data_IF_229411943473
#
_entry.id   IF_229411943473
#
_cell.length_a   1.000
_cell.length_b   1.000
_cell.length_c   1.000
_cell.angle_alpha   90.00
_cell.angle_beta   90.00
_cell.angle_gamma   90.00
#
_symmetry.space_group_name_H-M   'P 1'
#
loop_
_entity.id
_entity.type
_entity.pdbx_description
1 polymer ?
#
# COMPACT_ATOMS: atom_id res chain seq x y z
N UNK A 1 32.19 -32.51 3.65
CA UNK A 1 30.97 -31.69 2.64
C UNK A 1 32.03 -31.51 0.87
N UNK A 2 31.39 -31.86 0.04
CA UNK A 2 32.25 -31.71 -1.26
C UNK A 2 32.39 -30.18 -1.68
N UNK A 3 32.96 -30.26 -2.36
CA UNK A 3 33.47 -29.02 -2.72
C UNK A 3 32.10 -28.99 -3.90
N UNK A 4 31.29 -28.24 -4.26
CA UNK A 4 30.12 -27.98 -4.76
C UNK A 4 30.76 -26.92 -5.58
N UNK A 5 30.62 -27.53 -7.01
CA UNK A 5 31.49 -26.32 -8.40
C UNK A 5 30.36 -25.54 -8.61
N UNK A 6 31.15 -24.35 -8.46
CA UNK A 6 30.46 -23.21 -8.84
C UNK A 6 30.01 -22.87 -10.01
N UNK A 7 30.59 -23.60 -11.11
CA UNK A 7 30.15 -23.91 -12.33
C UNK A 7 28.75 -24.43 -12.48
N UNK A 8 28.55 -25.73 -11.52
CA UNK A 8 27.48 -26.84 -11.43
C UNK A 8 26.37 -25.11 -10.86
N UNK A 9 26.50 -24.77 -9.81
CA UNK A 9 25.67 -24.10 -9.22
C UNK A 9 25.20 -22.50 -9.94
N UNK A 10 26.41 -22.26 -10.77
CA UNK A 10 26.06 -21.11 -12.22
C UNK A 10 24.63 -21.94 -12.88
N UNK A 11 25.15 -22.69 -13.73
CA UNK A 11 24.41 -23.30 -14.48
C UNK A 11 22.94 -23.88 -14.18
N UNK A 12 23.12 -24.05 -13.03
CA UNK A 12 21.46 -24.78 -11.85
C UNK A 12 20.92 -23.22 -12.05
N UNK A 13 20.97 -22.34 -11.42
CA UNK A 13 20.78 -20.68 -11.80
C UNK A 13 20.11 -20.52 -13.02
N UNK A 14 20.91 -20.35 -13.95
CA UNK A 14 20.73 -20.14 -15.00
C UNK A 14 19.24 -20.96 -15.79
N UNK A 15 19.10 -22.12 -15.24
CA UNK A 15 18.03 -23.09 -15.89
C UNK A 15 16.60 -22.72 -14.74
N UNK A 16 16.84 -22.05 -13.82
CA UNK A 16 15.59 -21.92 -12.91
C UNK A 16 14.66 -20.85 -13.02
N UNK A 17 13.37 -20.99 -12.50
CA UNK A 17 12.95 -19.50 -12.94
C UNK A 17 12.89 -18.74 -12.19
N UNK A 18 12.54 -17.74 -12.67
CA UNK A 18 13.45 -16.28 -11.82
C UNK A 18 12.97 -15.49 -10.57
N UNK A 19 11.99 -16.48 -10.32
CA UNK A 19 11.39 -16.27 -8.86
C UNK A 19 11.72 -17.40 -7.91
N UNK A 20 12.82 -18.31 -8.16
CA UNK A 20 13.29 -19.13 -7.62
C UNK A 20 14.79 -18.86 -7.76
N UNK A 21 15.28 -17.55 -8.74
CA UNK A 21 16.89 -16.99 -8.38
C UNK A 21 16.56 -15.77 -7.86
N UNK A 22 15.82 -15.26 -7.67
CA UNK A 22 15.30 -14.19 -6.88
C UNK A 22 15.08 -14.45 -5.44
N UNK A 23 14.37 -15.31 -5.34
CA UNK A 23 14.71 -16.03 -3.65
C UNK A 23 15.91 -16.57 -3.44
N UNK A 24 16.82 -17.27 -4.18
CA UNK A 24 18.26 -17.29 -3.86
C UNK A 24 18.92 -16.25 -3.41
N UNK A 25 19.09 -15.12 -4.35
CA UNK A 25 19.08 -14.00 -3.96
C UNK A 25 19.33 -13.23 -2.73
N UNK A 26 17.93 -13.86 -2.17
CA UNK A 26 17.21 -12.81 -1.08
C UNK A 26 18.30 -13.33 -0.11
N UNK A 27 18.26 -14.79 -0.30
CA UNK A 27 18.41 -15.52 0.87
C UNK A 27 19.86 -15.57 0.88
N UNK A 28 20.61 -15.41 0.09
CA UNK A 28 22.31 -14.85 -0.31
C UNK A 28 22.60 -13.95 0.41
N UNK A 29 21.94 -12.74 -0.16
CA UNK A 29 21.48 -11.51 0.64
C UNK A 29 21.71 -11.43 2.01
N UNK A 30 20.61 -11.75 3.19
CA UNK A 30 20.74 -12.27 4.20
C UNK A 30 22.07 -13.25 4.99
N UNK A 31 22.49 -14.03 4.00
CA UNK A 31 23.59 -14.47 4.96
C UNK A 31 24.83 -13.96 4.58
N UNK A 32 24.78 -12.93 3.70
CA UNK A 32 26.19 -11.96 3.63
C UNK A 32 25.90 -11.18 4.70
N UNK A 33 24.26 -10.49 5.25
CA UNK A 33 24.29 -9.40 6.44
C UNK A 33 24.13 -10.12 7.79
N UNK A 34 24.00 -11.14 7.63
CA UNK A 34 24.59 -12.11 9.41
C UNK A 34 26.10 -12.15 9.46
N UNK A 35 26.79 -11.87 8.88
CA UNK A 35 28.60 -11.93 8.96
C UNK A 35 29.17 -12.82 8.98
N UNK A 36 28.29 -14.22 8.53
CA UNK A 36 29.08 -15.12 7.79
C UNK A 36 29.95 -15.12 7.06
N UNK A 37 31.27 -15.80 6.84
CA UNK A 37 32.40 -15.63 6.46
C UNK A 37 31.61 -15.83 4.57
N UNK A 38 32.01 -14.83 4.11
CA UNK A 38 31.49 -14.57 2.47
C UNK A 38 32.24 -15.99 1.80
N UNK A 39 33.42 -16.25 1.93
CA UNK A 39 34.07 -17.48 1.28
C UNK A 39 33.32 -18.82 1.79
N UNK A 40 32.81 -18.47 2.47
CA UNK A 40 31.55 -19.86 2.73
C UNK A 40 30.49 -20.14 1.82
N UNK A 41 29.88 -19.18 1.65
CA UNK A 41 28.53 -18.38 0.77
C UNK A 41 29.14 -19.16 -0.50
N UNK A 42 27.53 -19.66 -0.76
CA UNK A 42 27.38 -20.34 -2.27
C UNK A 42 27.57 -19.02 -3.10
N UNK A 43 26.97 -17.96 -2.96
CA UNK A 43 27.17 -16.62 -3.59
C UNK A 43 28.73 -16.54 -3.83
N UNK A 44 29.72 -16.68 -3.58
CA UNK A 44 31.16 -16.68 -3.29
C UNK A 44 31.65 -17.43 -4.24
N UNK A 45 30.95 -19.04 -4.52
CA UNK A 45 31.41 -19.71 -5.77
C UNK A 45 30.47 -19.19 -6.86
N UNK A 46 29.55 -18.99 -6.76
CA UNK A 46 28.60 -18.40 -8.10
C UNK A 46 29.47 -17.20 -8.54
N UNK A 47 30.11 -16.26 -7.73
CA UNK A 47 30.87 -15.27 -8.13
C UNK A 47 32.12 -15.72 -8.73
N UNK A 48 32.59 -16.38 -8.24
CA UNK A 48 34.17 -17.20 -8.86
C UNK A 48 34.04 -17.90 -10.36
N UNK A 49 32.82 -18.60 -10.79
CA UNK A 49 32.45 -19.40 -11.52
C UNK A 49 31.65 -18.07 -12.97
N UNK A 50 31.03 -17.00 -12.14
CA UNK A 50 30.76 -15.67 -12.98
C UNK A 50 31.94 -14.67 -13.82
N UNK A 51 32.87 -15.09 -12.80
CA UNK A 51 33.84 -14.49 -13.79
C UNK A 51 34.78 -14.61 -15.02
N UNK A 52 34.26 -16.16 -15.43
CA UNK A 52 34.90 -16.91 -16.43
C UNK A 52 33.75 -16.85 -17.62
N UNK A 53 32.31 -16.76 -17.43
CA UNK A 53 31.26 -17.24 -18.63
C UNK A 53 31.47 -15.46 -18.95
N UNK A 54 30.76 -16.24 -20.59
CA UNK A 54 30.38 -14.75 -21.66
C UNK A 54 29.28 -13.65 -20.39
N UNK A 55 29.51 -12.83 -21.24
CA UNK A 55 28.86 -11.23 -20.21
C UNK A 55 27.00 -11.70 -20.93
N UNK A 56 27.12 -12.72 -21.70
CA UNK A 56 25.72 -12.53 -22.10
C UNK A 56 24.75 -13.85 -20.77
N UNK A 57 25.71 -14.47 -20.03
CA UNK A 57 25.00 -15.24 -19.21
C UNK A 57 25.45 -14.42 -17.91
N UNK A 58 25.90 -13.70 -17.60
CA UNK A 58 26.05 -13.18 -16.68
C UNK A 58 24.54 -11.85 -16.66
N UNK A 59 24.00 -11.47 -18.09
CA UNK A 59 22.93 -10.76 -18.27
C UNK A 59 21.65 -11.77 -17.92
N UNK A 60 21.75 -12.80 -18.48
CA UNK A 60 20.86 -13.81 -18.12
C UNK A 60 20.32 -13.92 -16.80
N UNK A 61 21.73 -14.08 -16.29
CA UNK A 61 21.65 -14.15 -14.68
C UNK A 61 20.74 -13.27 -13.82
N UNK A 62 21.22 -12.01 -14.36
CA UNK A 62 20.85 -10.94 -13.20
C UNK A 62 19.49 -10.18 -13.77
N UNK A 63 19.38 -10.47 -15.18
CA UNK A 63 17.68 -10.62 -16.00
C UNK A 63 16.90 -11.75 -15.03
N UNK A 64 17.09 -12.49 -14.64
CA UNK A 64 16.11 -13.66 -13.84
C UNK A 64 15.98 -13.08 -12.61
N UNK A 65 17.05 -12.53 -11.88
CA UNK A 65 16.91 -12.05 -10.35
C UNK A 65 15.98 -11.20 -10.69
N UNK A 66 15.69 -10.38 -11.37
CA UNK A 66 15.31 -8.82 -11.19
C UNK A 66 14.25 -9.34 -11.51
N UNK A 67 13.73 -9.78 -13.02
CA UNK A 67 12.04 -10.30 -13.01
C UNK A 67 11.53 -11.08 -12.55
N UNK A 68 12.61 -11.97 -11.39
CA UNK A 68 12.18 -12.58 -9.97
C UNK A 68 11.98 -11.82 -9.15
N UNK A 69 12.33 -10.86 -8.58
CA UNK A 69 11.92 -9.80 -7.43
C UNK A 69 10.58 -9.47 -7.37
N UNK A 70 9.45 -8.86 -8.60
CA UNK A 70 8.38 -8.79 -8.81
C UNK A 70 7.74 -9.80 -8.20
N UNK A 71 7.81 -11.25 -8.23
CA UNK A 71 7.51 -12.50 -8.11
C UNK A 71 7.47 -13.00 -6.38
N UNK A 72 8.28 -12.30 -5.87
CA UNK A 72 8.67 -12.44 -4.52
C UNK A 72 7.44 -12.52 -3.79
N UNK A 73 7.21 -13.16 -2.79
CA UNK A 73 6.48 -12.25 -1.34
C UNK A 73 6.64 -11.08 -1.11
N UNK A 74 5.93 -10.29 -0.77
CA UNK A 74 5.64 -8.89 -0.17
C UNK A 74 7.35 -8.46 1.29
N UNK A 75 7.19 -9.71 2.30
CA UNK A 75 8.08 -9.68 3.38
C UNK A 75 9.67 -10.15 2.65
N UNK A 76 9.38 -11.08 1.62
CA UNK A 76 10.97 -11.12 1.00
C UNK A 76 11.31 -9.84 0.13
N UNK A 77 10.49 -9.57 -0.75
CA UNK A 77 10.81 -7.87 -1.12
C UNK A 77 11.35 -7.13 -0.37
N UNK A 78 10.47 -6.95 0.98
CA UNK A 78 11.02 -6.19 1.87
C UNK A 78 12.09 -6.25 2.00
N UNK A 79 13.20 -7.44 2.20
CA UNK A 79 14.59 -7.86 2.80
C UNK A 79 15.41 -7.59 1.65
N UNK A 80 14.99 -8.26 0.47
CA UNK A 80 15.66 -7.34 -0.73
C UNK A 80 15.81 -6.01 -0.96
N UNK A 81 15.34 -5.51 -1.11
CA UNK A 81 15.10 -4.11 -0.85
C UNK A 81 16.08 -3.55 0.71
N UNK A 82 15.70 -3.85 1.65
CA UNK A 82 16.57 -2.87 2.52
C UNK A 82 18.03 -3.70 2.53
N UNK A 83 18.46 -4.88 1.87
CA UNK A 83 19.55 -5.09 1.67
C UNK A 83 20.29 -4.21 0.56
N UNK A 84 19.39 -4.05 -0.55
CA UNK A 84 19.57 -2.96 -1.86
C UNK A 84 20.58 -1.38 -1.62
N UNK A 85 19.02 -1.29 -0.32
CA UNK A 85 19.31 0.60 0.18
C UNK A 85 20.45 0.15 1.36
N UNK A 86 21.02 -0.70 2.22
CA UNK A 86 22.27 -0.80 2.99
C UNK A 86 23.49 -0.68 1.81
N UNK A 87 22.99 -1.44 0.99
CA UNK A 87 23.95 -1.63 0.03
C UNK A 87 24.83 -0.49 -0.89
N UNK A 88 23.87 0.41 -1.29
CA UNK A 88 23.95 1.46 -1.82
C UNK A 88 23.95 2.53 -1.28
N UNK A 89 24.16 3.00 0.33
CA UNK A 89 24.38 3.26 0.57
C UNK A 89 25.76 3.50 1.37
N UNK A 90 26.19 2.42 2.04
CA UNK A 90 27.22 1.52 2.24
C UNK A 90 28.03 2.00 1.16
N UNK A 91 28.07 1.67 0.04
CA UNK A 91 28.84 2.02 -1.36
C UNK A 91 29.29 3.35 -1.38
N UNK A 92 27.88 4.56 -1.29
CA UNK A 92 28.49 5.50 -1.45
C UNK A 92 29.05 6.70 -0.31
N UNK A 93 29.38 5.94 1.10
CA UNK A 93 30.14 6.59 2.25
C UNK A 93 30.78 6.38 2.24
N UNK A 94 31.60 5.44 1.83
CA UNK A 94 32.77 4.67 1.46
C UNK A 94 34.17 6.24 0.99
N UNK A 95 33.54 6.89 0.53
CA UNK A 95 34.53 8.33 0.40
C UNK A 95 34.91 9.30 1.70
N UNK A 96 34.26 9.20 2.49
CA UNK A 96 34.19 10.25 3.34
C UNK A 96 34.72 9.60 4.85
N UNK A 97 34.67 8.40 5.34
CA UNK A 97 35.09 8.21 6.55
C UNK A 97 36.05 7.56 7.01
N UNK A 98 36.97 7.93 7.12
CA UNK A 98 38.86 8.18 7.61
C UNK A 98 39.13 7.28 8.89
N UNK A 99 37.93 7.21 9.35
CA UNK A 99 37.75 6.21 10.55
C UNK A 99 37.88 4.71 11.21
N UNK A 100 37.96 4.62 9.89
CA UNK A 100 38.56 3.02 10.08
C UNK A 100 37.89 1.61 10.24
N UNK A 101 36.52 1.46 11.04
CA UNK A 101 35.83 0.63 10.77
C UNK A 101 34.78 0.61 9.58
N UNK A 102 35.35 0.03 8.40
CA UNK A 102 34.19 -0.56 7.21
C UNK A 102 33.48 -1.74 7.80
N UNK A 103 31.91 -0.98 7.50
CA UNK A 103 30.90 -1.73 7.52
C UNK A 103 30.89 -3.73 6.92
N UNK A 104 30.62 -4.85 7.82
CA UNK A 104 31.12 -6.41 7.32
C UNK A 104 29.96 -6.14 6.09
N UNK A 105 29.44 -5.66 6.17
CA UNK A 105 28.52 -5.90 4.87
C UNK A 105 28.90 -6.06 3.50
N UNK A 106 30.17 -4.23 3.63
CA UNK A 106 30.27 -3.79 2.28
C UNK A 106 31.79 -4.36 2.38
N UNK A 107 32.64 -4.83 3.18
CA UNK A 107 33.68 -5.83 2.62
C UNK A 107 33.46 -7.07 2.03
N UNK A 108 31.88 -8.04 2.56
CA UNK A 108 31.60 -9.16 2.41
C UNK A 108 31.26 -9.00 0.56
N UNK A 109 30.69 -7.62 0.08
CA UNK A 109 30.02 -7.18 -1.03
C UNK A 109 31.23 -6.85 -1.91
N UNK A 110 32.33 -6.01 -1.24
CA UNK A 110 33.35 -6.05 -1.67
C UNK A 110 34.47 -7.11 -2.25
N UNK A 111 34.55 -8.06 -1.40
CA UNK A 111 35.31 -9.63 -1.64
C UNK A 111 34.29 -10.31 -2.80
N UNK A 112 32.94 -10.31 -2.84
CA UNK A 112 31.92 -10.86 -3.73
C UNK A 112 32.70 -10.45 -4.76
N UNK A 113 32.27 -8.77 -5.51
CA UNK A 113 32.53 -7.92 -6.44
C UNK A 113 33.82 -8.37 -7.15
N UNK A 114 35.07 -8.91 -6.10
CA UNK A 114 36.58 -8.60 -6.56
C UNK A 114 36.66 -10.07 -7.15
N UNK A 115 35.81 -11.57 -6.38
CA UNK A 115 35.61 -12.97 -6.81
C UNK A 115 35.08 -12.82 -8.05
N UNK A 116 34.30 -11.91 -8.76
CA UNK A 116 33.51 -11.91 -9.69
C UNK A 116 33.92 -11.17 -10.95
N UNK A 117 35.26 -10.80 -10.78
CA UNK A 117 36.48 -9.81 -11.54
C UNK A 117 35.27 -9.11 -11.79
N UNK A 118 34.57 -8.23 -11.68
CA UNK A 118 33.33 -6.99 -11.83
C UNK A 118 35.01 -5.51 -12.14
N UNK A 119 35.61 -5.53 -11.89
CA UNK A 119 36.47 -4.28 -11.88
C UNK A 119 37.72 -4.73 -12.55
N UNK A 120 37.58 -5.89 -13.21
CA UNK A 120 38.33 -6.27 -14.40
C UNK A 120 37.40 -6.24 -15.80
N UNK A 121 36.43 -6.41 -15.63
CA UNK A 121 35.32 -6.22 -16.93
C UNK A 121 35.73 -4.87 -17.69
N UNK A 122 35.90 -5.04 -19.23
CA UNK A 122 35.87 -3.74 -19.69
C UNK A 122 35.11 -2.73 -20.07
N UNK A 123 35.20 -1.28 -19.48
CA UNK A 123 34.48 -0.24 -19.28
C UNK A 123 32.98 -0.48 -20.42
N UNK A 124 33.30 -1.04 -21.17
CA UNK A 124 32.12 -1.39 -22.62
C UNK A 124 31.22 -2.38 -21.93
N UNK A 125 31.97 -3.43 -21.08
CA UNK A 125 30.71 -4.35 -20.71
C UNK A 125 30.48 -3.73 -19.33
N UNK A 126 31.14 -3.55 -18.94
CA UNK A 126 30.25 -2.53 -17.60
C UNK A 126 28.80 -1.50 -17.53
N UNK A 127 29.18 -0.99 -18.76
CA UNK A 127 28.74 -0.04 -19.17
C UNK A 127 27.46 -0.61 -19.93
N UNK A 128 27.25 -2.02 -20.59
CA UNK A 128 26.47 -2.71 -21.48
C UNK A 128 25.60 -3.48 -19.85
N UNK A 129 26.15 -4.05 -18.75
CA UNK A 129 25.96 -4.86 -17.86
C UNK A 129 24.90 -3.58 -17.06
N UNK A 130 25.56 -2.61 -16.91
CA UNK A 130 24.74 -1.23 -16.10
C UNK A 130 23.36 -0.95 -16.81
N UNK A 131 23.67 -0.53 -18.11
CA UNK A 131 22.49 -0.50 -18.75
C UNK A 131 21.57 -1.30 -19.05
N UNK A 132 21.60 -2.76 -19.02
CA UNK A 132 20.60 -3.63 -18.74
C UNK A 132 19.97 -3.77 -17.76
N UNK A 133 21.37 -3.85 -16.50
CA UNK A 133 20.76 -3.70 -15.14
C UNK A 133 19.32 -2.14 -15.07
N UNK A 134 19.73 -1.02 -15.56
CA UNK A 134 19.36 -0.39 -15.05
C UNK A 134 17.70 -0.47 -16.15
N UNK A 135 17.73 -0.72 -17.42
CA UNK A 135 16.54 -0.83 -18.64
C UNK A 135 15.50 -1.75 -17.28
N UNK A 136 15.96 -3.19 -16.87
CA UNK A 136 15.14 -4.15 -16.31
C UNK A 136 14.65 -3.53 -14.81
N UNK A 137 15.70 -3.16 -13.99
CA UNK A 137 15.41 -2.41 -13.03
C UNK A 137 14.10 -1.33 -13.16
N UNK A 138 14.28 -0.64 -13.97
CA UNK A 138 13.35 0.46 -14.19
C UNK A 138 12.16 -0.41 -14.83
N UNK A 139 11.67 -1.53 -15.52
CA UNK A 139 10.67 -1.64 -15.34
C UNK A 139 10.27 -2.83 -14.38
N UNK A 140 11.05 -3.49 -13.59
CA UNK A 140 10.12 -4.09 -12.67
C UNK A 140 10.26 -3.10 -11.02
N UNK A 141 11.51 -2.05 -11.12
CA UNK A 141 10.69 -1.10 -10.14
C UNK A 141 9.51 -0.02 -10.14
N UNK A 142 8.60 -0.97 -11.03
CA UNK A 142 7.49 -0.08 -10.94
C UNK A 142 7.08 0.74 -9.73
N UNK A 143 6.76 1.82 -9.44
CA UNK A 143 6.55 2.69 -8.06
C UNK A 143 5.36 2.10 -7.70
N UNK A 144 4.44 1.21 -7.97
CA UNK A 144 3.41 0.25 -7.25
C UNK A 144 4.07 -0.72 -6.27
N UNK A 145 5.46 -1.26 -6.26
CA UNK A 145 6.05 -2.61 -6.26
C UNK A 145 6.77 -1.97 -5.18
N UNK A 146 7.50 -0.68 -4.87
CA UNK A 146 7.77 0.24 -4.05
C UNK A 146 7.27 0.38 -2.88
N UNK A 147 6.00 1.32 -3.34
CA UNK A 147 4.54 0.91 -2.45
C UNK A 147 4.22 0.03 -1.42
N UNK A 148 4.14 -1.10 -2.50
CA UNK A 148 3.64 -2.18 -1.24
C UNK A 148 4.72 -2.95 -0.64
N UNK A 149 5.76 -2.46 -0.64
CA UNK A 149 7.14 -3.26 -0.08
C UNK A 149 7.04 -1.59 1.16
N UNK A 150 6.92 0.07 0.83
CA UNK A 150 6.86 0.51 1.92
C UNK A 150 5.97 0.76 3.23
N UNK A 151 5.05 -0.21 2.60
CA UNK A 151 4.02 0.06 3.57
C UNK A 151 3.93 -0.69 4.38
N UNK A 152 4.93 -1.56 4.22
CA UNK A 152 5.06 -2.86 5.22
C UNK A 152 6.57 -2.40 6.00
N UNK A 153 7.04 -1.53 5.47
CA UNK A 153 8.26 -1.00 6.10
C UNK A 153 8.03 -0.17 7.56
N UNK A 154 9.03 -0.59 8.39
CA UNK A 154 8.59 0.79 9.60
C UNK A 154 8.84 1.53 9.36
N UNK A 155 8.72 3.20 9.82
CA UNK A 155 8.98 4.36 9.74
C UNK A 155 10.41 4.95 9.64
N UNK A 156 11.01 4.54 10.09
CA UNK A 156 12.20 4.99 10.15
C UNK A 156 12.80 4.06 9.05
N UNK A 157 12.78 2.63 8.86
CA UNK A 157 13.36 2.14 7.40
C UNK A 157 12.55 3.09 5.98
N UNK A 158 11.53 3.73 5.94
CA UNK A 158 10.58 4.07 5.18
C UNK A 158 11.81 5.54 4.25
N UNK A 159 12.25 6.24 5.48
CA UNK A 159 12.77 7.40 5.75
C UNK A 159 14.26 7.23 5.05
N UNK A 160 14.93 6.17 4.99
CA UNK A 160 16.44 5.60 4.91
C UNK A 160 16.17 5.13 3.39
N UNK A 161 14.98 4.20 3.07
CA UNK A 161 15.15 3.82 1.49
C UNK A 161 14.97 5.16 0.53
N UNK A 162 13.75 6.06 1.42
CA UNK A 162 13.60 7.25 0.20
C UNK A 162 15.20 8.16 0.04
N UNK A 163 15.61 8.31 1.01
CA UNK A 163 17.09 8.79 0.78
C UNK A 163 18.17 8.22 0.18
N UNK A 164 17.78 6.85 0.15
CA UNK A 164 18.82 5.88 -0.09
C UNK A 164 18.54 6.09 -2.03
N UNK A 165 17.22 5.84 -2.73
CA UNK A 165 16.14 6.01 -3.54
C UNK A 165 16.97 7.78 -4.41
N UNK A 166 16.60 8.70 -3.61
CA UNK A 166 17.17 9.86 -4.06
C UNK A 166 18.83 9.99 -3.92
N UNK A 167 19.35 9.65 -3.75
CA UNK A 167 21.14 9.38 -3.86
C UNK A 167 21.15 8.81 -4.87
N UNK A 168 20.55 7.49 -5.29
CA UNK A 168 20.91 6.82 -5.93
C UNK A 168 20.18 7.01 -7.47
N UNK A 169 19.72 7.99 -7.43
CA UNK A 169 18.91 8.85 -8.68
C UNK A 169 17.94 8.42 -9.57
N UNK A 170 17.64 7.45 -8.54
CA UNK A 170 16.44 6.76 -9.04
C UNK A 170 15.30 7.48 -9.22
N UNK A 171 15.02 8.27 -8.38
CA UNK A 171 13.60 9.56 -8.42
C UNK A 171 14.23 10.69 -8.94
N UNK A 172 13.87 11.53 -10.06
CA UNK A 172 14.09 13.02 -10.48
C UNK A 172 13.74 13.58 -9.06
N UNK A 173 14.15 14.77 -8.96
CA UNK A 173 14.21 15.64 -8.30
C UNK A 173 12.56 16.53 -8.00
N UNK A 174 11.95 16.61 -9.03
CA UNK A 174 10.43 16.61 -9.53
C UNK A 174 9.33 15.59 -8.44
N UNK A 175 10.01 14.76 -8.68
CA UNK A 175 9.19 13.19 -7.86
C UNK A 175 9.53 13.18 -6.28
N UNK A 176 10.91 13.58 -6.06
CA UNK A 176 11.15 13.62 -5.13
C UNK A 176 10.24 14.44 -3.78
N UNK A 177 9.45 15.38 -3.78
CA UNK A 177 8.54 15.84 -2.94
C UNK A 177 7.50 14.85 -2.83
N UNK A 178 6.65 14.04 -3.58
CA UNK A 178 5.61 13.01 -3.90
C UNK A 178 6.18 11.95 -3.22
N UNK A 179 7.42 11.37 -3.60
CA UNK A 179 7.60 10.34 -2.89
C UNK A 179 8.12 10.26 -1.10
N UNK A 180 8.38 11.61 -0.65
CA UNK A 180 8.95 11.64 0.71
C UNK A 180 7.04 11.72 1.43
N UNK A 181 6.98 12.37 0.86
CA UNK A 181 4.95 12.97 1.14
C UNK A 181 4.46 11.41 1.31
N UNK A 182 4.55 10.21 -0.13
CA UNK A 182 3.86 8.80 0.46
C UNK A 182 4.36 8.54 0.92
N UNK A 183 5.76 8.46 1.35
CA UNK A 183 6.67 7.70 2.18
C UNK A 183 6.40 7.75 3.63
N UNK A 184 6.22 9.29 4.06
CA UNK A 184 5.97 9.72 5.53
C UNK A 184 5.43 8.78 5.67
N UNK A 185 5.44 8.24 7.98
CA UNK A 185 4.26 7.95 8.49
C UNK A 185 3.01 8.40 8.82
N UNK A 186 1.97 7.97 8.13
CA UNK A 186 0.53 8.59 8.25
C UNK A 186 0.37 9.40 6.38
N UNK A 187 1.50 9.31 5.60
CA UNK A 187 1.14 9.76 3.91
C UNK A 187 0.38 8.97 3.51
N UNK A 188 0.44 9.53 1.97
CA UNK A 188 -0.93 8.56 1.25
C UNK A 188 -0.39 7.16 1.21
N UNK A 189 0.55 6.87 1.03
CA UNK A 189 0.54 5.29 0.78
C UNK A 189 0.00 4.61 2.36
N UNK A 190 0.29 5.12 3.30
CA UNK A 190 -0.59 4.46 4.55
C UNK A 190 -2.22 3.90 4.58
N UNK A 191 -2.78 5.65 3.82
CA UNK A 191 -3.80 5.90 3.54
C UNK A 191 -4.41 4.96 2.56
N UNK A 192 -3.77 5.21 1.41
CA UNK A 192 -4.42 4.15 0.22
C UNK A 192 -3.99 2.38 0.66
N UNK A 193 -3.07 1.75 1.67
CA UNK A 193 -3.09 1.04 1.86
C UNK A 193 -4.22 0.45 3.22
N UNK A 194 -4.78 1.31 4.07
CA UNK A 194 -5.86 1.12 4.88
C UNK A 194 -6.71 1.28 4.20
N UNK A 195 -7.07 2.52 3.07
CA UNK A 195 -8.32 2.03 2.49
C UNK A 195 -8.51 0.93 1.48
N UNK A 196 -7.57 0.46 0.71
CA UNK A 196 -7.36 -0.99 0.19
C UNK A 196 -8.04 -2.12 1.34
N UNK A 197 -6.89 -1.96 2.41
CA UNK A 197 -7.36 -2.88 3.54
C UNK A 197 -8.98 -3.07 3.54
N UNK A 198 -9.44 -2.05 4.16
CA UNK A 198 -10.73 -1.98 4.42
C UNK A 198 -11.52 -1.96 3.26
N UNK A 199 -11.57 -1.88 2.04
CA UNK A 199 -12.18 -2.58 0.94
C UNK A 199 -12.15 -3.98 1.09
N UNK A 200 -10.77 -4.67 1.05
CA UNK A 200 -10.80 -6.03 0.86
C UNK A 200 -11.36 -6.80 2.03
N UNK A 201 -11.57 -6.37 2.90
CA UNK A 201 -12.38 -6.62 4.57
C UNK A 201 -13.73 -6.08 4.06
N UNK A 202 -14.26 -5.49 3.27
CA UNK A 202 -15.89 -5.21 2.85
C UNK A 202 -15.46 -6.36 1.80
N UNK A 203 -15.13 -6.68 1.19
CA UNK A 203 -15.25 -7.66 -0.47
C UNK A 203 -15.15 -8.89 0.30
N UNK A 204 -14.24 -9.44 1.32
CA UNK A 204 -14.67 -10.76 1.82
C UNK A 204 -15.68 -11.30 2.61
N UNK A 205 -15.88 -9.90 3.61
CA UNK A 205 -17.43 -10.06 4.22
C UNK A 205 -18.81 -9.34 2.89
N UNK A 206 -18.42 -9.25 2.49
CA UNK A 206 -19.55 -8.53 1.22
C UNK A 206 -20.99 -9.72 1.05
N UNK A 207 -21.01 -10.92 1.23
CA UNK A 207 -21.87 -11.70 1.15
C UNK A 207 -22.41 -11.71 2.66
N UNK A 208 -21.89 -11.91 3.41
CA UNK A 208 -22.79 -11.36 5.39
C UNK A 208 -23.13 -9.67 5.47
N UNK A 209 -22.57 -9.16 4.83
CA UNK A 209 -22.49 -7.73 4.83
C UNK A 209 -24.66 -7.65 4.09
N UNK A 210 -24.34 -8.09 3.16
CA UNK A 210 -25.39 -8.03 2.06
C UNK A 210 -26.95 -9.57 2.65
N UNK A 211 -26.62 -10.67 2.93
CA UNK A 211 -27.50 -11.35 3.75
C UNK A 211 -27.91 -11.40 5.01
N UNK A 212 -27.52 -10.11 5.54
CA UNK A 212 -27.91 -9.82 6.91
C UNK A 212 -29.14 -8.69 7.09
N UNK A 213 -29.16 -8.03 6.23
CA UNK A 213 -30.04 -6.84 6.24
C UNK A 213 -31.38 -7.65 5.74
N UNK A 214 -31.45 -8.34 4.76
CA UNK A 214 -32.29 -9.25 4.14
C UNK A 214 -33.07 -10.51 4.82
N UNK A 215 -32.03 -11.10 5.99
CA UNK A 215 -32.62 -12.14 6.89
C UNK A 215 -33.62 -11.26 7.77
N UNK A 216 -33.21 -9.75 8.25
CA UNK A 216 -34.01 -8.81 9.47
C UNK A 216 -34.86 -8.34 8.73
N UNK A 217 -34.95 -8.50 7.16
CA UNK A 217 -36.04 -8.36 6.88
C UNK A 217 -37.55 -8.63 7.09
N UNK A 218 -36.67 -10.37 6.38
CA UNK A 218 -37.43 -12.07 6.39
C UNK A 218 -38.31 -11.93 7.84
N UNK A 219 -37.48 -12.20 9.09
CA UNK A 219 -37.48 -11.91 10.00
C UNK A 219 -38.38 -11.08 10.72
N UNK A 220 -38.22 -9.60 10.20
CA UNK A 220 -39.41 -8.44 10.55
C UNK A 220 -40.57 -8.48 10.10
N UNK A 221 -40.84 -9.37 8.56
CA UNK A 221 -41.96 -9.68 7.84
C UNK A 221 -42.57 -11.07 8.76
N UNK A 222 -42.10 -12.05 9.02
CA UNK A 222 -42.50 -13.20 9.85
C UNK A 222 -43.03 -13.20 11.22
N UNK A 223 -42.05 -12.15 11.87
CA UNK A 223 -43.01 -11.81 13.30
C UNK A 223 -43.93 -10.41 13.43
N UNK A 224 -44.06 -9.86 12.64
CA UNK A 224 -44.76 -8.82 12.55
C UNK A 224 -46.28 -8.97 12.11
N UNK A 225 -46.90 -10.26 12.08
CA UNK A 225 -47.74 -11.06 12.22
C UNK A 225 -48.39 -11.24 13.80
N UNK A 226 -47.32 -11.27 15.08
CA UNK A 226 -47.62 -11.37 16.22
C UNK A 226 -47.57 -9.52 16.63
N UNK A 227 -49.21 -9.69 17.77
CA UNK A 227 -49.40 -8.19 18.13
C UNK A 227 -48.57 -8.07 18.98
N UNK A 228 -48.05 -7.05 18.86
CA UNK A 228 -46.98 -6.63 19.96
C UNK A 228 -47.64 -4.67 20.22
N UNK A 229 -48.10 -4.86 21.16
CA UNK A 229 -48.86 -3.32 21.53
C UNK A 229 -47.86 -1.97 21.85
N UNK A 230 -47.01 -2.71 21.56
CA UNK A 230 -45.52 -1.33 21.52
C UNK A 230 -45.43 -1.25 19.99
N UNK A 231 -44.92 -0.27 19.50
CA UNK A 231 -44.36 0.19 18.07
C UNK A 231 -43.45 -0.34 17.48
N UNK A 232 -42.44 -1.74 18.16
CA UNK A 232 -41.68 -2.39 18.37
C UNK A 232 -41.46 -3.07 17.12
N UNK A 233 -42.31 -3.68 16.41
CA UNK A 233 -42.87 -4.43 15.17
C UNK A 233 -42.55 -3.41 13.96
N UNK A 234 -43.48 -2.28 13.88
CA UNK A 234 -43.08 -1.26 13.23
C UNK A 234 -42.38 -0.52 13.00
N UNK A 235 -41.25 -0.70 13.75
CA UNK A 235 -39.96 -0.14 14.20
C UNK A 235 -38.94 -1.24 13.14
N UNK A 236 -38.81 -2.36 13.45
CA UNK A 236 -38.20 -3.37 13.17
C UNK A 236 -38.06 -3.45 11.32
N UNK A 237 -39.52 -3.55 10.97
CA UNK A 237 -39.63 -3.51 9.55
C UNK A 237 -39.04 -1.89 8.66
N UNK A 238 -39.52 -1.12 9.68
CA UNK A 238 -38.63 0.23 9.11
C UNK A 238 -37.22 0.17 8.83
N UNK A 239 -36.66 -0.04 9.65
CA UNK A 239 -35.02 -0.56 10.40
C UNK A 239 -34.66 -1.27 8.97
N UNK A 240 -35.09 -2.65 9.04
CA UNK A 240 -34.88 -3.35 8.06
C UNK A 240 -34.96 -3.06 6.55
N UNK A 241 -35.99 -2.66 6.25
CA UNK A 241 -36.05 -1.48 5.16
C UNK A 241 -35.01 -0.87 4.95
N UNK A 242 -34.81 0.40 5.94
CA UNK A 242 -33.58 0.98 6.03
C UNK A 242 -32.07 0.79 5.11
N UNK A 243 -31.57 -0.66 6.44
CA UNK A 243 -31.07 -1.28 6.07
C UNK A 243 -30.53 -1.82 4.56
N UNK A 244 -31.34 -2.50 3.91
CA UNK A 244 -31.80 -2.93 3.09
C UNK A 244 -31.06 -1.91 1.88
N UNK A 245 -32.28 -0.77 1.74
CA UNK A 245 -31.44 0.36 1.18
C UNK A 245 -30.27 0.53 1.14
N UNK A 246 -29.49 1.09 2.04
CA UNK A 246 -28.48 1.51 2.42
C UNK A 246 -27.41 0.24 2.01
N UNK A 247 -27.31 -1.54 2.40
CA UNK A 247 -26.51 -2.14 1.17
C UNK A 247 -27.08 -1.51 0.20
N UNK A 248 -27.94 -1.64 -0.26
CA UNK A 248 -28.32 -1.99 -2.00
C UNK A 248 -27.15 -0.10 -2.73
N UNK A 249 -27.25 1.07 -1.77
CA UNK A 249 -26.51 1.98 -1.48
C UNK A 249 -24.77 1.76 -1.82
N UNK A 250 -24.42 1.04 -0.91
CA UNK A 250 -23.06 0.31 -1.04
C UNK A 250 -22.80 -0.36 -1.99
N UNK A 251 -23.59 -0.95 -2.59
CA UNK A 251 -23.56 -2.37 -3.54
C UNK A 251 -23.16 -1.61 -4.87
N UNK A 252 -24.06 -0.68 -4.95
CA UNK A 252 -24.36 0.48 -6.22
C UNK A 252 -23.03 1.17 -6.15
N UNK A 253 -22.67 1.94 -5.51
CA UNK A 253 -21.05 2.72 -5.29
C UNK A 253 -20.15 1.77 -5.47
N UNK A 254 -19.99 0.25 -5.26
CA UNK A 254 -19.12 -0.33 -4.83
C UNK A 254 -18.94 -0.95 -6.26
N UNK A 255 -19.66 -1.79 -7.06
CA UNK A 255 -19.74 -1.95 -8.33
C UNK A 255 -19.51 -0.90 -9.26
N UNK A 256 -19.50 0.33 -9.31
CA UNK A 256 -19.51 1.36 -10.47
C UNK A 256 -17.73 1.49 -9.98
N UNK A 257 -17.73 1.65 -9.08
CA UNK A 257 -16.12 1.80 -8.62
C UNK A 257 -15.25 1.01 -9.03
N UNK A 258 -15.66 -0.45 -8.43
CA UNK A 258 -14.64 -1.53 -8.88
C UNK A 258 -13.86 -1.08 -10.63
N UNK A 259 -14.12 -0.96 -11.48
CA UNK A 259 -12.60 -0.68 -12.13
C UNK A 259 -11.92 0.34 -12.02
N UNK A 260 -12.33 1.51 -11.26
CA UNK A 260 -11.80 2.43 -10.81
C UNK A 260 -10.78 1.94 -9.81
N UNK A 261 -10.95 1.42 -8.96
CA UNK A 261 -10.51 0.53 -8.04
C UNK A 261 -9.79 -0.34 -8.64
N UNK A 262 -9.27 -1.24 -9.33
CA UNK A 262 -8.49 -2.22 -10.04
C UNK A 262 -7.87 -1.14 -10.60
N UNK A 263 -8.15 -0.26 -11.53
CA UNK A 263 -7.18 0.96 -12.08
C UNK A 263 -6.21 1.24 -10.87
N UNK A 264 -6.59 1.56 -9.97
CA UNK A 264 -5.94 2.40 -8.86
C UNK A 264 -5.10 1.83 -8.12
N UNK A 265 -5.31 -0.09 -8.01
CA UNK A 265 -4.53 -0.84 -7.88
C UNK A 265 -3.45 -0.81 -8.50
N UNK A 266 -3.41 -1.52 -9.50
CA UNK A 266 -2.89 -1.68 -11.03
C UNK A 266 -1.41 -0.51 -11.22
N UNK A 267 -2.45 0.74 -10.84
CA UNK A 267 -1.50 1.63 -10.93
C UNK A 267 -1.23 3.14 -10.23
N UNK A 268 -1.15 2.72 -8.80
CA UNK A 268 -1.40 3.83 -7.94
C UNK A 268 -0.74 5.37 -8.40
N UNK A 269 0.71 5.17 -8.97
CA UNK A 269 1.55 6.53 -9.20
C UNK A 269 1.06 7.04 -10.66
N UNK A 270 0.70 6.03 -11.44
CA UNK A 270 0.50 6.83 -12.71
C UNK A 270 -0.72 7.48 -12.73
N UNK A 271 -1.86 7.33 -11.54
CA UNK A 271 -3.24 7.92 -11.46
C UNK A 271 -2.57 8.83 -10.42
N UNK A 272 -1.51 8.94 -9.81
CA UNK A 272 -1.66 10.12 -8.49
C UNK A 272 -0.60 11.32 -9.67
N UNK A 273 -0.14 10.64 -10.64
CA UNK A 273 0.94 12.02 -11.61
C UNK A 273 -0.26 12.63 -12.54
N UNK A 274 -1.09 11.72 -13.13
CA UNK A 274 -2.15 12.03 -14.09
C UNK A 274 -2.95 12.87 -13.29
N UNK A 275 -3.38 12.54 -12.15
CA UNK A 275 -4.21 13.61 -11.05
C UNK A 275 -3.70 15.35 -10.90
N UNK A 276 -2.40 15.16 -10.80
CA UNK A 276 -1.20 15.88 -10.53
C UNK A 276 -1.32 17.12 -11.89
N UNK A 277 -0.89 16.25 -12.87
CA UNK A 277 -0.64 17.09 -14.39
C UNK A 277 -1.95 17.49 -14.69
N UNK A 278 -3.06 16.97 -14.17
CA UNK A 278 -4.12 17.78 -14.67
C UNK A 278 -4.81 18.38 -14.00
N UNK A 279 -4.49 19.15 -12.96
CA UNK A 279 -5.07 19.58 -12.03
C UNK A 279 -5.66 20.95 -12.18
N UNK A 280 -5.42 21.73 -13.93
CA UNK A 280 -6.14 22.82 -14.47
C UNK A 280 -7.71 22.32 -15.09
N UNK A 281 -7.72 21.40 -15.29
CA UNK A 281 -8.76 20.85 -15.91
C UNK A 281 -10.15 21.17 -15.30
N UNK A 282 -11.09 20.74 -15.60
CA UNK A 282 -12.40 20.68 -14.94
C UNK A 282 -12.64 19.51 -14.13
N UNK A 283 -12.85 18.99 -13.31
CA UNK A 283 -13.01 17.54 -12.69
C UNK A 283 -13.70 16.30 -12.86
N UNK A 284 -14.50 16.84 -13.95
CA UNK A 284 -15.29 15.85 -14.91
C UNK A 284 -14.41 15.08 -15.91
N UNK A 285 -13.36 15.99 -16.55
CA UNK A 285 -12.51 15.90 -17.32
C UNK A 285 -11.48 15.07 -17.05
N UNK A 286 -11.15 15.50 -15.62
CA UNK A 286 -9.99 15.09 -14.69
C UNK A 286 -10.37 13.07 -14.15
N UNK A 287 -11.52 13.14 -14.17
CA UNK A 287 -12.29 11.67 -13.80
C UNK A 287 -12.20 11.35 -14.81
N UNK A 288 -12.31 11.10 -15.68
CA UNK A 288 -12.29 10.38 -17.14
C UNK A 288 -11.05 10.38 -17.85
N UNK A 289 -9.75 11.13 -17.62
CA UNK A 289 -8.18 11.00 -17.79
C UNK A 289 -8.04 10.05 -16.93
N UNK A 290 -8.41 10.01 -15.41
CA UNK A 290 -7.66 9.35 -14.77
C UNK A 290 -7.72 7.79 -15.37
N UNK A 291 -9.21 7.12 -14.93
CA UNK A 291 -9.52 5.69 -15.31
C UNK A 291 -9.84 5.95 -17.11
N UNK A 292 -9.51 5.14 -17.92
CA UNK A 292 -9.57 5.25 -19.47
C UNK A 292 -10.75 3.99 -19.88
N UNK A 293 -12.24 4.56 -20.05
CA UNK A 293 -13.40 3.65 -20.10
C UNK A 293 -14.19 3.71 -19.16
N UNK A 294 -13.79 4.56 -17.47
CA UNK A 294 -15.02 4.87 -16.74
C UNK A 294 -15.57 5.78 -17.16
N UNK A 295 -16.75 6.47 -17.42
CA UNK A 295 -17.51 7.40 -18.14
C UNK A 295 -17.76 7.95 -17.36
N UNK A 296 -18.23 9.34 -16.88
CA UNK A 296 -18.58 10.44 -16.24
C UNK A 296 -20.09 10.08 -15.20
N UNK A 297 -20.66 9.37 -16.13
CA UNK A 297 -22.12 8.21 -15.46
C UNK A 297 -21.70 7.44 -14.28
N UNK A 298 -20.91 6.67 -14.48
CA UNK A 298 -20.17 5.80 -13.13
C UNK A 298 -20.31 6.28 -12.09
N UNK A 299 -19.10 7.62 -12.05
CA UNK A 299 -19.00 8.18 -11.13
C UNK A 299 -20.28 8.79 -10.21
N UNK A 300 -21.09 9.47 -11.52
CA UNK A 300 -22.22 9.76 -10.81
C UNK A 300 -22.98 8.58 -10.17
N UNK A 301 -23.41 7.80 -10.53
CA UNK A 301 -24.31 6.52 -10.57
C UNK A 301 -24.09 6.58 -8.52
N UNK A 302 -22.77 6.21 -8.96
CA UNK A 302 -21.36 6.06 -7.56
C UNK A 302 -21.97 7.05 -6.34
N UNK A 303 -21.26 8.22 -6.77
CA UNK A 303 -21.82 9.32 -6.24
C UNK A 303 -23.57 9.52 -5.52
N UNK A 304 -24.25 8.90 -6.41
CA UNK A 304 -25.93 8.75 -5.72
C UNK A 304 -25.65 7.74 -4.80
N UNK A 305 -25.04 6.62 -4.96
CA UNK A 305 -25.41 5.24 -4.36
C UNK A 305 -24.54 5.50 -2.84
N UNK A 306 -23.38 6.30 -2.78
CA UNK A 306 -22.50 6.73 -1.68
C UNK A 306 -23.93 7.83 -0.89
N UNK A 307 -24.59 8.60 -1.83
CA UNK A 307 -25.37 9.71 -0.97
C UNK A 307 -26.70 8.72 -0.16
N UNK A 308 -27.27 7.79 -0.94
CA UNK A 308 -28.32 7.15 -0.37
C UNK A 308 -27.91 5.85 0.79
N UNK A 309 -26.27 5.77 1.13
CA UNK A 309 -25.86 4.83 1.73
C UNK A 309 -25.85 6.15 2.75
N UNK A 310 -25.05 7.17 3.53
CA UNK A 310 -24.87 7.88 4.02
C UNK A 310 -26.27 8.65 4.76
N UNK A 311 -27.49 8.92 3.65
CA UNK A 311 -28.55 9.40 4.42
C UNK A 311 -29.49 8.45 4.90
N UNK A 312 -29.43 6.88 4.12
CA UNK A 312 -29.95 5.86 5.48
C UNK A 312 -28.98 5.43 6.25
N UNK A 313 -27.41 5.32 6.58
CA UNK A 313 -26.71 5.24 7.58
C UNK A 313 -27.44 6.37 8.61
N UNK A 314 -27.08 7.86 8.61
CA UNK A 314 -27.70 8.58 9.60
C UNK A 314 -29.50 8.33 9.79
N UNK A 315 -30.03 7.82 8.84
CA UNK A 315 -31.52 7.70 9.65
C UNK A 315 -31.56 6.16 10.39
N UNK A 316 -30.45 5.52 10.24
CA UNK A 316 -30.41 4.10 10.74
C UNK A 316 -30.27 4.86 12.09
N UNK A 317 -29.10 5.34 12.13
CA UNK A 317 -28.68 6.12 13.47
C UNK A 317 -29.55 6.32 14.76
N UNK A 318 -30.54 7.48 14.30
CA UNK A 318 -31.59 7.72 14.53
C UNK A 318 -32.62 6.67 14.89
N UNK A 319 -32.71 5.81 14.11
CA UNK A 319 -33.95 4.83 14.12
C UNK A 319 -33.52 4.00 15.43
N UNK A 320 -32.10 3.88 15.47
CA UNK A 320 -31.50 2.96 16.82
C UNK A 320 -31.63 3.65 18.17
N UNK A 321 -31.74 4.27 17.89
CA UNK A 321 -32.76 5.41 19.41
C UNK A 321 -33.93 4.97 19.99
N UNK A 322 -34.84 5.51 18.69
CA UNK A 322 -35.79 5.02 18.57
C UNK A 322 -35.98 3.42 19.06
N UNK A 323 -35.73 2.55 18.66
CA UNK A 323 -35.66 1.19 18.83
C UNK A 323 -35.22 0.71 20.28
N UNK A 324 -34.05 1.45 20.88
CA UNK A 324 -33.75 1.19 22.29
C UNK A 324 -35.16 1.59 23.07
N UNK A 325 -35.58 2.75 22.33
CA UNK A 325 -37.32 3.45 23.43
C UNK A 325 -38.37 2.66 23.80
N UNK A 326 -38.73 1.68 22.16
CA UNK A 326 -39.33 0.97 22.01
C UNK A 326 -38.97 -0.30 22.99
N UNK A 327 -37.74 -1.00 22.77
CA UNK A 327 -37.80 -1.91 23.88
C UNK A 327 -37.82 -1.91 25.21
N UNK A 328 -37.35 -0.87 25.30
CA UNK A 328 -37.81 -0.60 26.65
C UNK A 328 -39.33 -0.44 27.02
N UNK A 329 -39.77 0.38 26.59
CA UNK A 329 -41.62 -0.12 26.56
C UNK A 329 -41.97 -1.09 26.51
N UNK A 330 -40.95 -2.25 25.66
CA UNK A 330 -41.59 -3.79 25.73
C UNK A 330 -41.57 -4.57 27.07
N UNK A 331 -40.81 -4.01 27.75
CA UNK A 331 -40.58 -4.66 29.45
C UNK A 331 -41.65 -4.11 29.89
N UNK A 332 -42.34 -2.93 29.68
CA UNK A 332 -43.26 -2.58 30.78
C UNK A 332 -44.93 -3.22 30.29
N UNK A 333 -45.23 -2.95 29.01
CA UNK A 333 -46.54 -3.34 28.27
C UNK A 333 -46.61 -5.04 28.30
N UNK A 334 -45.11 -5.29 28.10
CA UNK A 334 -45.35 -6.82 27.95
C UNK A 334 -45.33 -7.19 26.13
N UNK A 335 -44.14 -8.38 25.52
CA UNK A 335 -44.52 -8.45 24.53
C UNK A 335 -44.32 -9.72 24.15
N UNK A 336 -44.62 -10.66 23.09
CA UNK A 336 -44.16 -11.87 22.68
C UNK A 336 -42.53 -11.62 22.76
N UNK A 337 -41.95 -12.78 23.80
CA UNK A 337 -40.30 -13.00 23.97
C UNK A 337 -39.71 -13.00 22.77
N UNK A 338 -40.04 -13.91 21.86
CA UNK A 338 -39.70 -14.08 20.48
C UNK A 338 -39.14 -12.35 19.64
N UNK A 339 -39.98 -11.72 19.29
CA UNK A 339 -40.10 -10.10 19.24
C UNK A 339 -39.24 -9.23 20.24
N UNK A 340 -39.16 -9.63 21.17
CA UNK A 340 -38.68 -9.15 22.24
C UNK A 340 -36.78 -9.01 22.18
N UNK A 341 -36.31 -10.73 21.66
CA UNK A 341 -34.97 -11.23 21.67
C UNK A 341 -34.82 -10.95 20.62
N UNK A 342 -35.40 -11.32 19.36
CA UNK A 342 -34.71 -10.73 18.07
C UNK A 342 -34.53 -9.25 17.23
N UNK A 343 -35.23 -8.34 18.10
CA UNK A 343 -35.07 -7.25 18.31
C UNK A 343 -33.95 -6.69 19.14
N UNK A 344 -33.59 -7.42 20.19
CA UNK A 344 -32.39 -6.74 20.96
C UNK A 344 -31.24 -7.61 20.11
N UNK A 345 -31.57 -8.72 19.42
CA UNK A 345 -30.01 -9.47 18.40
C UNK A 345 -29.72 -8.29 17.33
N UNK A 346 -31.08 -8.26 16.66
CA UNK A 346 -30.11 -6.85 15.74
C UNK A 346 -30.36 -5.40 16.25
N UNK A 347 -30.54 -4.93 17.38
CA UNK A 347 -30.49 -3.52 17.89
C UNK A 347 -29.22 -3.67 18.19
N UNK A 348 -28.47 -4.62 18.84
CA UNK A 348 -27.11 -5.15 18.97
C UNK A 348 -26.23 -5.07 18.08
N UNK A 349 -26.35 -5.61 17.29
CA UNK A 349 -25.48 -5.96 15.74
C UNK A 349 -25.41 -4.38 15.96
N UNK A 350 -26.81 -3.35 15.28
CA UNK A 350 -26.80 -2.11 14.85
C UNK A 350 -25.79 -1.25 15.75
N UNK A 351 -25.95 -1.49 16.80
CA UNK A 351 -24.51 -0.92 17.99
C UNK A 351 -23.42 -0.60 17.60
N UNK A 352 -23.34 -2.43 17.14
CA UNK A 352 -21.79 -2.71 16.95
C UNK A 352 -21.41 -2.28 15.67
N UNK A 353 -22.17 -2.27 14.71
CA UNK A 353 -22.10 -1.58 13.01
C UNK A 353 -21.47 -0.22 13.37
N UNK A 354 -22.27 0.86 14.01
CA UNK A 354 -21.97 2.19 14.71
C UNK A 354 -20.81 2.46 15.09
N UNK A 355 -20.65 1.66 16.09
CA UNK A 355 -19.33 1.59 16.96
C UNK A 355 -18.05 1.39 16.07
N UNK A 356 -18.16 0.46 14.70
CA UNK A 356 -17.55 0.15 14.03
C UNK A 356 -16.82 0.92 13.11
N UNK A 357 -18.45 1.56 12.55
CA UNK A 357 -18.02 2.69 11.93
C UNK A 357 -17.66 3.91 12.09
N UNK A 358 -17.69 4.53 13.10
CA UNK A 358 -17.34 5.52 14.24
C UNK A 358 -15.39 5.28 14.30
N UNK A 359 -15.84 4.16 14.59
CA UNK A 359 -13.93 3.82 14.41
C UNK A 359 -13.23 3.48 13.82
N UNK A 360 -13.54 3.14 12.64
CA UNK A 360 -13.27 3.91 11.20
C UNK A 360 -13.26 4.90 10.56
N UNK A 361 -13.74 5.91 10.65
CA UNK A 361 -14.39 7.51 10.32
C UNK A 361 -13.28 8.13 11.50
N UNK A 362 -13.14 7.46 12.51
CA UNK A 362 -12.62 8.41 13.65
C UNK A 362 -10.93 8.44 12.98
N UNK A 363 -10.68 7.23 12.64
CA UNK A 363 -8.89 6.69 12.53
C UNK A 363 -8.74 7.38 11.08
N UNK A 364 -9.62 7.87 9.93
CA UNK A 364 -9.79 8.18 8.42
C UNK A 364 -9.87 9.51 9.06
N UNK A 365 -10.63 10.17 10.07
CA UNK A 365 -10.52 11.95 10.25
C UNK A 365 -9.33 12.28 10.96
N UNK A 366 -8.29 11.11 11.58
CA UNK A 366 -7.50 11.93 12.41
C UNK A 366 -6.55 11.88 11.50
N UNK A 367 -6.11 11.11 10.41
CA UNK A 367 -5.62 11.16 9.31
C UNK A 367 -5.59 12.20 8.22
N UNK A 368 -6.91 12.31 8.14
CA UNK A 368 -7.32 13.80 7.40
C UNK A 368 -6.71 15.15 7.97
N UNK A 369 -7.08 15.14 9.42
CA UNK A 369 -6.53 16.35 9.94
C UNK A 369 -4.96 16.50 10.28
N UNK A 370 -4.26 15.42 10.16
CA UNK A 370 -2.81 15.84 10.43
C UNK A 370 -2.39 16.29 8.76
N UNK A 371 -3.00 16.38 7.70
CA UNK A 371 -3.08 16.76 6.29
C UNK A 371 -3.01 17.85 6.62
N UNK A 372 -4.24 18.45 6.75
CA UNK A 372 -4.64 19.99 6.95
C UNK A 372 -3.86 20.94 7.63
N UNK A 373 -2.70 20.09 9.07
CA UNK A 373 -2.07 21.10 9.88
C UNK A 373 -0.93 21.31 9.38
N UNK A 374 -0.15 20.02 8.11
CA UNK A 374 0.90 20.22 7.83
C UNK A 374 1.48 21.10 6.56
N UNK A 375 0.15 20.98 5.76
CA UNK A 375 -0.28 22.20 4.46
C UNK A 375 -0.18 23.11 5.08
N UNK A 376 -0.52 23.79 6.25
CA UNK A 376 -0.56 25.30 6.39
C UNK A 376 0.66 25.80 7.17
N UNK A 377 1.77 24.89 7.71
CA UNK A 377 2.79 25.06 8.47
C UNK A 377 3.91 25.46 7.61
N UNK A 378 4.10 24.51 6.15
CA UNK A 378 4.90 25.08 5.04
C UNK A 378 4.51 26.74 4.25
N UNK A 379 4.51 27.59 5.22
CA UNK A 379 4.88 28.46 5.04
C UNK A 379 6.73 28.71 4.47
N UNK A 380 6.80 28.75 3.34
CA UNK A 380 8.20 28.74 2.98
C UNK A 380 8.85 29.96 3.82
N UNK A 381 9.45 29.87 4.78
CA UNK A 381 10.04 31.17 5.49
C UNK A 381 10.75 31.71 4.20
N UNK A 382 11.41 31.65 2.78
CA UNK A 382 11.76 32.20 1.70
C UNK A 382 10.44 33.23 1.27
N UNK A 383 9.46 32.68 1.63
CA UNK A 383 8.17 33.77 1.24
C UNK A 383 7.57 34.90 2.57
N UNK A 384 8.27 34.63 3.62
CA UNK A 384 8.06 35.59 4.56
C UNK A 384 9.30 36.86 4.49
N UNK A 385 8.95 37.76 3.45
CA UNK A 385 9.82 38.46 2.75
C UNK A 385 10.03 39.37 3.90
N UNK A 386 11.44 39.02 5.12
CA UNK A 386 12.27 39.68 6.27
C UNK A 386 12.75 40.35 4.62
N UNK A 387 13.02 41.23 3.99
CA UNK A 387 13.34 41.87 3.28
C UNK A 387 14.25 42.76 4.33
N UNK A 388 15.42 42.43 4.13
CA UNK A 388 16.78 43.07 4.88
C UNK A 388 16.84 44.50 4.59
N UNK A 389 16.20 45.13 5.72
CA UNK A 389 16.71 46.28 5.94
C UNK A 389 18.05 46.74 4.92
N UNK A 390 17.77 47.63 3.61
CA UNK A 390 19.10 48.05 3.28
C UNK A 390 19.76 49.44 4.26
N UNK A 391 20.80 48.52 4.67
CA UNK A 391 21.37 49.60 5.78
C UNK A 391 21.98 50.64 4.40
N UNK A 392 21.72 52.03 5.05
CA UNK A 392 22.36 53.08 4.07
C UNK A 392 23.96 53.39 4.93
N UNK A 393 24.92 53.09 3.67
CA UNK A 393 26.16 53.60 4.63
C UNK A 393 25.95 55.16 3.95
N UNK A 394 26.75 55.75 5.48
CA UNK A 394 27.38 57.26 4.98
C UNK A 394 28.77 57.11 4.41
N UNK A 395 29.06 57.60 3.73
CA UNK A 395 29.86 58.41 4.21
C UNK A 395 29.82 59.87 4.84
#
# INVERSE_FOLDING_TARGET
MGEVDGETQLQELLRRPPADVATWVVQQAQALSSGEPVEQLQIFQVAGALSAVPVEQKQELMKSAISGFGQLPADQRVEALRFAVNTAVAGSSNASNATGRADPVMQNVGKLLKEAKIDKLPPAEKQQLAQEIQQDAAQLVQPQQILEVVAELKPEEREHVTEALIEAKLVNEEQKAVLEQAMRPGGYADKLAAALKLWAMVEEYSAVLLALPFLELLMALMFGGQSCPSGLSAWLRADAISAVVMVGGVWLCSSQLEPVLQHVRQDPVGVGQQWQQNQNLPLQQRLEMLVPGVGIFAYQLSAIGAVIAVVFLAFGLANTLVGLMELLGTVIVGCSISVAIISMCFLAVRCATVVGILAAAKIVLTEIQVMSLDGYTSEDPLLRGDVFERNPMQP
#
